data_IF_502974689254
#
_entry.id   IF_502974689254
#
_cell.length_a   1.000
_cell.length_b   1.000
_cell.length_c   1.000
_cell.angle_alpha   90.00
_cell.angle_beta   90.00
_cell.angle_gamma   90.00
#
_symmetry.space_group_name_H-M   'P 1'
#
loop_
_entity.id
_entity.type
_entity.pdbx_description
1 polymer ?
#
# COMPACT_ATOMS: atom_id res chain seq x y z
N UNK A 1 2.49 -1.72 -44.17
CA UNK A 1 1.50 -1.09 -43.17
C UNK A 1 2.04 -1.00 -41.55
N UNK A 2 2.48 0.66 -41.00
CA UNK A 2 3.46 0.44 -40.21
C UNK A 2 2.68 0.83 -39.18
N UNK A 3 2.45 -0.50 -37.89
CA UNK A 3 1.88 -0.45 -37.02
C UNK A 3 2.77 0.38 -35.85
N UNK A 4 1.56 1.31 -34.82
CA UNK A 4 2.64 2.40 -34.09
C UNK A 4 3.37 1.76 -32.97
N UNK A 5 4.90 1.99 -32.95
CA UNK A 5 5.10 1.39 -31.41
C UNK A 5 4.50 2.26 -30.67
N UNK A 6 3.55 2.10 -30.03
CA UNK A 6 2.99 2.94 -28.86
C UNK A 6 3.83 2.16 -27.48
N UNK A 7 5.24 3.14 -27.31
CA UNK A 7 5.39 3.14 -26.04
C UNK A 7 4.49 3.01 -24.71
N UNK A 8 4.10 2.17 -24.51
CA UNK A 8 2.95 1.84 -23.56
C UNK A 8 3.69 2.35 -22.16
N UNK A 9 3.73 3.33 -21.45
CA UNK A 9 4.77 3.90 -20.58
C UNK A 9 4.53 2.77 -19.25
N UNK A 10 5.13 1.60 -19.01
CA UNK A 10 5.00 0.49 -18.35
C UNK A 10 5.81 1.46 -17.34
N UNK A 11 5.20 1.73 -15.74
CA UNK A 11 5.37 2.11 -14.50
C UNK A 11 6.19 0.86 -14.34
N UNK A 12 7.59 1.30 -14.06
CA UNK A 12 8.28 0.15 -13.83
C UNK A 12 8.34 -0.12 -12.65
N UNK A 13 8.31 -1.38 -11.89
CA UNK A 13 8.53 -1.79 -10.48
C UNK A 13 9.23 -0.52 -9.61
N UNK A 14 10.66 -0.23 -10.34
CA UNK A 14 11.49 0.33 -9.64
C UNK A 14 10.32 2.12 -9.43
N UNK A 15 9.64 2.38 -10.55
CA UNK A 15 8.87 3.88 -10.24
C UNK A 15 7.89 3.37 -8.65
N UNK A 16 7.39 2.40 -8.62
CA UNK A 16 6.52 2.33 -7.50
C UNK A 16 7.82 2.57 -6.27
N UNK A 17 8.68 1.55 -5.80
CA UNK A 17 10.03 1.62 -5.30
C UNK A 17 10.50 2.94 -4.88
N UNK A 18 10.41 3.75 -5.87
CA UNK A 18 11.20 5.47 -6.15
C UNK A 18 9.69 6.37 -5.27
N UNK A 19 8.46 6.05 -5.55
CA UNK A 19 7.54 6.90 -5.18
C UNK A 19 7.43 6.70 -3.54
N UNK A 20 7.57 5.04 -2.67
CA UNK A 20 7.66 4.83 -1.49
C UNK A 20 8.50 5.01 -0.50
N UNK A 21 9.52 5.23 -1.24
CA UNK A 21 10.99 5.97 -0.61
C UNK A 21 11.03 7.03 -0.69
N UNK A 22 10.34 8.25 -1.42
CA UNK A 22 10.27 9.54 -1.66
C UNK A 22 9.40 9.71 -0.20
N UNK A 23 8.41 9.21 -0.18
CA UNK A 23 7.53 9.33 1.03
C UNK A 23 8.37 9.13 2.49
N UNK A 24 8.94 8.06 2.40
CA UNK A 24 9.79 7.61 3.20
C UNK A 24 10.58 8.21 3.83
N UNK A 25 11.14 9.49 2.89
CA UNK A 25 12.57 10.47 3.45
C UNK A 25 11.89 11.88 3.18
N UNK A 26 10.68 12.12 2.88
CA UNK A 26 9.68 13.02 3.66
C UNK A 26 9.29 12.75 5.07
N UNK A 27 8.84 11.66 5.20
CA UNK A 27 8.67 11.12 6.55
C UNK A 27 9.32 11.61 8.01
N UNK A 28 10.43 11.37 7.48
CA UNK A 28 11.83 11.31 8.02
C UNK A 28 12.52 12.62 8.22
N UNK A 29 11.94 13.77 7.46
CA UNK A 29 12.18 15.37 7.14
C UNK A 29 11.34 16.17 8.16
N UNK A 30 9.89 15.63 9.02
CA UNK A 30 9.07 15.89 9.48
C UNK A 30 9.50 16.88 10.78
N UNK A 31 10.20 18.05 11.40
CA UNK A 31 10.29 18.66 12.85
C UNK A 31 9.83 18.07 14.00
N UNK A 32 10.31 17.00 14.81
CA UNK A 32 9.55 17.10 15.88
C UNK A 32 9.32 18.09 16.89
N UNK A 33 8.95 19.06 16.22
CA UNK A 33 8.10 20.11 17.35
C UNK A 33 6.81 19.95 17.81
N UNK A 34 6.45 18.83 18.14
CA UNK A 34 5.01 19.61 19.02
C UNK A 34 5.20 19.12 20.26
N UNK A 35 5.50 20.73 20.82
CA UNK A 35 5.40 20.96 22.45
C UNK A 35 4.13 20.11 22.71
N UNK A 36 4.28 19.34 23.85
CA UNK A 36 3.19 18.17 24.41
C UNK A 36 3.30 19.40 25.14
N UNK A 37 1.63 20.23 25.10
CA UNK A 37 1.28 21.16 26.32
C UNK A 37 1.81 20.64 27.82
N UNK A 38 2.81 21.69 27.86
CA UNK A 38 3.47 21.32 29.36
C UNK A 38 2.07 21.91 30.55
N UNK A 39 2.15 20.64 31.26
CA UNK A 39 1.32 21.47 32.76
C UNK A 39 1.55 22.50 33.21
N UNK A 40 1.14 23.59 33.16
CA UNK A 40 1.25 24.83 33.65
C UNK A 40 0.46 24.85 35.19
N UNK A 41 1.51 25.17 36.21
CA UNK A 41 1.20 25.44 37.34
C UNK A 41 0.37 26.70 37.44
N UNK A 42 -0.39 26.89 37.99
CA UNK A 42 -0.96 28.55 38.24
C UNK A 42 0.22 29.07 39.60
N UNK A 43 0.32 30.43 39.01
CA UNK A 43 1.13 30.92 39.86
C UNK A 43 0.27 31.03 41.62
N UNK A 44 -0.85 30.92 41.68
CA UNK A 44 -1.60 30.17 42.48
C UNK A 44 -1.23 28.85 43.44
N UNK A 45 -0.96 27.82 42.61
CA UNK A 45 -0.06 26.53 43.20
C UNK A 45 1.26 26.96 43.44
N UNK A 46 1.87 27.44 42.71
CA UNK A 46 3.44 27.69 43.65
C UNK A 46 3.77 28.84 44.22
N UNK A 47 2.29 29.74 44.99
CA UNK A 47 2.38 30.58 45.96
C UNK A 47 2.22 29.26 47.12
N UNK A 48 1.34 28.59 46.70
CA UNK A 48 0.42 27.51 48.08
C UNK A 48 1.72 26.68 48.77
N UNK A 49 2.83 26.67 47.70
CA UNK A 49 4.25 25.85 47.99
C UNK A 49 5.03 26.67 48.81
N UNK A 50 4.88 27.97 48.47
CA UNK A 50 6.56 28.95 48.94
C UNK A 50 5.38 29.94 50.36
N UNK A 51 4.29 29.93 51.02
CA UNK A 51 4.04 29.86 52.25
C UNK A 51 4.33 29.16 53.58
N UNK A 52 4.54 27.90 53.20
CA UNK A 52 4.49 26.90 54.58
C UNK A 52 5.82 26.80 54.95
N UNK A 53 6.95 28.18 54.76
CA UNK A 53 8.30 28.07 54.93
C UNK A 53 8.83 28.53 56.13
N UNK A 54 8.20 28.65 57.19
CA UNK A 54 8.42 29.64 58.46
C UNK A 54 9.08 29.05 59.70
N UNK A 55 8.31 28.02 59.23
CA UNK A 55 8.76 26.66 61.06
C UNK A 55 9.91 26.28 61.21
N UNK A 56 10.76 26.10 60.21
CA UNK A 56 12.36 25.24 60.26
C UNK A 56 12.12 24.01 59.68
N UNK A 57 11.15 23.78 59.66
CA UNK A 57 10.59 22.24 58.92
C UNK A 57 11.38 21.77 57.80
N UNK A 58 11.72 20.78 57.34
CA UNK A 58 12.16 20.69 56.00
C UNK A 58 10.57 20.38 55.34
N UNK A 59 10.60 20.97 54.09
CA UNK A 59 9.69 20.74 53.38
C UNK A 59 9.29 19.64 53.07
N UNK A 60 8.24 18.70 53.70
CA UNK A 60 7.54 17.37 53.51
C UNK A 60 7.52 17.99 52.13
N UNK A 61 7.74 17.18 51.20
CA UNK A 61 7.28 17.41 49.60
C UNK A 61 5.78 16.51 50.21
N UNK A 62 4.74 16.95 49.62
CA UNK A 62 3.51 16.40 49.77
C UNK A 62 3.49 15.20 49.39
N UNK A 63 2.97 14.01 50.06
CA UNK A 63 3.35 12.21 49.74
C UNK A 63 2.20 12.79 48.33
N UNK A 64 2.79 12.68 47.40
CA UNK A 64 2.09 12.42 45.87
C UNK A 64 1.35 11.11 46.39
N UNK A 65 0.19 11.65 45.87
CA UNK A 65 -0.65 10.29 46.08
C UNK A 65 -0.20 9.27 44.73
N UNK A 66 0.00 7.98 45.33
CA UNK A 66 1.02 7.22 44.79
C UNK A 66 0.85 7.16 43.46
N UNK A 67 1.63 7.51 42.75
CA UNK A 67 1.99 8.13 41.27
C UNK A 67 1.25 7.14 40.52
N UNK A 68 -0.19 7.54 40.07
CA UNK A 68 -1.07 6.58 39.83
C UNK A 68 -0.97 6.93 38.23
N UNK A 69 -0.76 5.59 37.79
CA UNK A 69 0.09 5.64 36.33
C UNK A 69 -1.46 5.46 35.42
N UNK A 70 -1.22 7.27 34.74
CA UNK A 70 -2.49 6.94 33.84
C UNK A 70 -3.09 5.94 33.48
N UNK A 71 -4.39 5.39 33.15
CA UNK A 71 -4.92 4.29 32.89
C UNK A 71 -4.81 3.93 31.42
N UNK A 72 -4.02 3.03 30.78
CA UNK A 72 -3.67 2.81 29.72
C UNK A 72 -5.12 3.04 28.37
N UNK A 73 -4.80 3.77 28.16
CA UNK A 73 -5.69 3.81 26.47
C UNK A 73 -5.42 3.30 25.26
N UNK A 74 -6.19 1.97 24.96
CA UNK A 74 -6.48 0.97 24.09
C UNK A 74 -6.86 1.27 22.63
N UNK A 75 -7.88 2.64 23.07
CA UNK A 75 -8.78 2.58 22.06
C UNK A 75 -8.04 3.97 20.95
N UNK A 76 -6.67 4.64 21.02
CA UNK A 76 -6.69 5.10 20.39
C UNK A 76 -5.09 4.18 19.07
N UNK A 77 -5.27 2.81 20.20
CA UNK A 77 -4.35 1.57 18.47
C UNK A 77 -5.01 1.48 17.82
N UNK A 78 -6.87 0.92 18.20
CA UNK A 78 -7.48 0.38 17.78
C UNK A 78 -8.20 1.24 16.50
N UNK A 79 -8.21 2.41 16.56
CA UNK A 79 -8.24 3.69 15.90
C UNK A 79 -7.34 3.61 14.80
N UNK A 80 -6.23 3.25 14.88
CA UNK A 80 -4.95 3.12 14.04
C UNK A 80 -4.90 2.01 13.43
N UNK A 81 -5.64 1.28 13.64
CA UNK A 81 -5.99 0.06 13.41
C UNK A 81 -7.06 -0.12 11.96
N UNK A 82 -8.54 0.40 12.55
CA UNK A 82 -9.08 1.05 11.46
C UNK A 82 -8.69 1.94 10.26
N UNK A 83 -7.79 2.85 10.67
CA UNK A 83 -7.48 3.99 9.55
C UNK A 83 -6.14 4.21 10.32
N UNK A 84 -5.08 4.47 9.64
CA UNK A 84 -3.78 4.64 9.90
C UNK A 84 -3.48 6.40 10.23
N UNK A 85 -3.15 6.29 11.19
CA UNK A 85 -2.86 7.67 11.91
C UNK A 85 -4.01 8.25 12.77
N UNK A 86 -5.80 8.17 12.83
CA UNK A 86 -6.18 8.21 13.17
C UNK A 86 -6.22 8.37 14.87
N UNK A 87 -5.78 7.31 15.15
CA UNK A 87 -5.33 7.10 16.59
C UNK A 87 -4.33 8.68 17.12
N UNK A 88 -3.55 8.92 16.06
CA UNK A 88 -2.71 10.10 16.88
C UNK A 88 -3.54 11.73 16.51
N UNK A 89 -3.86 11.39 15.60
CA UNK A 89 -4.83 12.88 15.33
C UNK A 89 -5.80 12.32 16.19
N UNK A 90 -6.36 11.90 17.06
CA UNK A 90 -7.33 11.89 17.95
C UNK A 90 -6.48 11.97 18.97
N UNK A 91 -5.65 11.65 19.42
CA UNK A 91 -4.91 12.27 20.87
C UNK A 91 -3.86 13.01 20.74
N UNK A 92 -4.30 14.31 19.83
CA UNK A 92 -4.05 15.54 19.34
C UNK A 92 -2.36 15.38 18.43
N UNK A 93 -1.95 14.57 17.77
CA UNK A 93 -0.73 14.41 17.58
C UNK A 93 -1.08 14.60 15.50
N UNK A 94 -0.66 15.88 15.13
CA UNK A 94 -0.81 16.15 13.98
C UNK A 94 -0.25 15.48 12.75
N UNK A 95 0.80 14.44 13.18
CA UNK A 95 1.55 13.45 12.53
C UNK A 95 1.03 12.64 11.84
N UNK A 96 -0.74 12.20 12.10
CA UNK A 96 -1.83 11.27 11.72
C UNK A 96 -2.01 11.62 10.36
N UNK A 97 -1.94 12.48 10.26
CA UNK A 97 -2.91 12.85 8.96
C UNK A 97 -1.90 13.11 7.80
N UNK A 98 -0.56 12.54 7.86
CA UNK A 98 0.31 12.22 6.19
C UNK A 98 -0.58 10.65 6.75
N UNK A 99 -0.53 10.10 7.30
CA UNK A 99 -1.08 8.50 6.91
C UNK A 99 -2.37 8.90 6.76
N UNK A 100 -3.26 9.35 6.69
CA UNK A 100 -4.52 9.47 6.29
C UNK A 100 -4.69 9.84 4.75
N UNK A 101 -3.90 10.53 4.52
CA UNK A 101 -3.92 10.92 3.22
C UNK A 101 -3.14 10.17 2.15
N UNK A 102 -2.43 9.39 2.57
CA UNK A 102 -1.57 8.24 1.96
C UNK A 102 -2.37 6.83 2.00
N UNK A 103 -3.23 6.81 3.17
CA UNK A 103 -4.27 5.48 2.76
C UNK A 103 -5.52 5.77 1.77
N UNK A 104 -5.85 7.26 2.05
CA UNK A 104 -6.85 7.71 0.86
C UNK A 104 -6.42 7.59 -0.18
N UNK A 105 -5.31 7.83 -0.93
CA UNK A 105 -4.79 8.00 -1.89
C UNK A 105 -4.81 6.27 -2.39
N UNK A 106 -4.19 5.66 -1.48
CA UNK A 106 -3.65 4.12 -1.79
C UNK A 106 -5.51 3.56 -2.04
N UNK A 107 -6.59 3.56 -1.60
CA UNK A 107 -8.04 3.07 -1.61
C UNK A 107 -8.21 3.66 -2.86
N UNK A 108 -8.27 4.91 -3.31
CA UNK A 108 -8.46 5.25 -4.67
C UNK A 108 -7.74 4.80 -5.86
N UNK A 109 -6.24 4.53 -5.63
CA UNK A 109 -5.77 3.43 -6.84
C UNK A 109 -6.38 2.18 -6.68
N UNK A 110 -6.85 1.39 -5.51
CA UNK A 110 -7.46 0.27 -5.50
C UNK A 110 -8.21 0.40 -6.22
N UNK A 111 -9.00 1.10 -5.77
CA UNK A 111 -10.60 1.57 -6.45
C UNK A 111 -10.69 1.81 -8.33
N UNK A 112 -9.82 2.41 -8.80
CA UNK A 112 -9.32 2.71 -9.90
C UNK A 112 -9.05 1.55 -10.43
N UNK A 113 -8.14 0.45 -10.20
CA UNK A 113 -7.37 -0.40 -10.55
C UNK A 113 -8.15 -1.66 -10.80
N UNK A 114 -9.54 -1.64 -9.48
CA UNK A 114 -10.55 -2.37 -9.81
C UNK A 114 -11.26 -2.15 -10.85
N UNK A 115 -12.05 -0.76 -11.32
CA UNK A 115 -12.69 -0.34 -12.62
C UNK A 115 -11.58 -0.84 -14.16
N UNK A 116 -10.45 -0.57 -13.56
CA UNK A 116 -9.71 -0.66 -15.35
C UNK A 116 -9.25 -2.40 -15.09
N UNK A 117 -9.42 -2.80 -14.51
CA UNK A 117 -9.75 -4.55 -14.69
C UNK A 117 -10.69 -5.03 -15.00
N UNK A 118 -12.26 -5.01 -14.61
CA UNK A 118 -13.27 -5.10 -14.79
C UNK A 118 -13.76 -5.18 -16.00
N UNK A 119 -12.78 -3.31 -16.50
CA UNK A 119 -13.69 -2.82 -17.96
C UNK A 119 -12.88 -3.82 -19.10
N UNK A 120 -11.62 -3.84 -18.81
CA UNK A 120 -10.67 -4.74 -19.71
C UNK A 120 -10.94 -6.29 -19.64
N UNK A 121 -11.32 -6.70 -18.57
CA UNK A 121 -11.90 -7.62 -18.56
C UNK A 121 -13.55 -8.34 -19.42
N UNK A 122 -14.23 -7.22 -19.11
CA UNK A 122 -15.15 -7.32 -20.35
C UNK A 122 -15.05 -6.92 -21.49
N UNK A 123 -13.64 -6.44 -21.70
CA UNK A 123 -13.54 -6.03 -23.34
C UNK A 123 -12.67 -7.28 -23.80
N UNK A 124 -11.98 -8.18 -23.31
CA UNK A 124 -11.53 -9.57 -23.55
C UNK A 124 -12.86 -10.71 -24.00
N UNK A 125 -13.38 -10.57 -22.81
CA UNK A 125 -14.59 -11.84 -22.84
C UNK A 125 -15.31 -11.67 -24.42
N UNK A 126 -15.68 -10.19 -24.84
CA UNK A 126 -16.77 -9.67 -25.87
C UNK A 126 -15.80 -10.27 -26.97
N UNK A 127 -14.33 -9.97 -27.03
CA UNK A 127 -13.86 -10.27 -28.35
C UNK A 127 -13.42 -12.16 -28.01
N UNK A 128 -13.27 -12.58 -27.13
CA UNK A 128 -13.23 -14.24 -26.76
C UNK A 128 -15.15 -14.67 -27.22
N UNK A 129 -15.92 -14.19 -27.21
CA UNK A 129 -17.22 -14.30 -28.08
C UNK A 129 -17.34 -13.87 -28.80
N UNK A 130 -16.73 -12.91 -29.44
CA UNK A 130 -16.79 -12.67 -31.23
C UNK A 130 -15.85 -13.75 -31.90
N UNK A 131 -14.65 -14.22 -31.37
CA UNK A 131 -13.65 -14.70 -32.08
C UNK A 131 -13.76 -16.51 -31.77
N UNK A 132 -13.82 -16.77 -30.96
CA UNK A 132 -13.82 -18.15 -30.57
C UNK A 132 -15.05 -18.78 -30.25
N UNK A 133 -15.36 -20.14 -31.09
CA UNK A 133 -16.57 -20.78 -31.42
C UNK A 133 -16.14 -22.14 -31.17
N UNK A 134 -16.97 -22.61 -29.53
CA UNK A 134 -17.22 -23.96 -29.09
C UNK A 134 -17.27 -25.32 -29.90
N UNK A 135 -18.93 -24.64 -30.82
CA UNK A 135 -18.56 -25.64 -31.66
C UNK A 135 -17.91 -25.71 -32.66
N UNK A 136 -17.28 -25.23 -33.28
CA UNK A 136 -15.74 -25.18 -34.10
C UNK A 136 -15.07 -25.97 -33.40
N UNK A 137 -14.43 -25.27 -32.12
CA UNK A 137 -13.68 -26.33 -31.89
C UNK A 137 -14.21 -27.95 -30.93
N UNK A 138 -15.27 -28.12 -30.81
CA UNK A 138 -15.44 -29.62 -30.87
C UNK A 138 -16.13 -30.22 -32.25
N UNK A 139 -15.99 -29.60 -32.84
CA UNK A 139 -15.57 -29.91 -34.85
C UNK A 139 -14.22 -30.79 -34.91
N UNK A 140 -13.38 -29.74 -34.87
CA UNK A 140 -11.81 -30.28 -34.69
C UNK A 140 -11.45 -31.39 -33.58
N UNK A 141 -11.89 -31.28 -32.49
CA UNK A 141 -11.82 -32.61 -31.31
C UNK A 141 -12.44 -33.55 -32.16
N UNK A 142 -13.55 -33.73 -32.93
CA UNK A 142 -13.92 -34.82 -33.28
C UNK A 142 -13.52 -35.57 -34.57
N UNK A 143 -13.24 -34.15 -35.84
CA UNK A 143 -12.21 -34.37 -36.58
C UNK A 143 -10.33 -35.56 -36.42
N UNK A 144 -9.99 -34.86 -35.06
CA UNK A 144 -8.84 -35.29 -34.84
C UNK A 144 -7.61 -34.88 -34.88
N UNK A 145 -8.25 -33.24 -35.28
CA UNK A 145 -7.44 -32.10 -35.76
C UNK A 145 -6.10 -32.11 -34.35
N UNK A 146 -7.17 -32.31 -32.97
CA UNK A 146 -6.23 -31.71 -31.89
C UNK A 146 -5.10 -33.56 -31.28
N UNK A 147 -4.75 -34.40 -31.98
CA UNK A 147 -4.30 -35.87 -31.68
C UNK A 147 -2.69 -35.40 -31.47
N UNK A 148 -2.08 -34.42 -32.60
CA UNK A 148 -1.01 -33.81 -32.16
C UNK A 148 -0.42 -33.50 -31.07
N UNK A 149 -1.37 -32.54 -30.12
CA UNK A 149 -1.42 -31.85 -28.94
C UNK A 149 -1.61 -32.76 -27.48
N UNK A 150 -2.39 -34.36 -28.14
CA UNK A 150 -2.60 -35.05 -27.03
C UNK A 150 -2.23 -36.21 -26.52
N UNK A 151 -1.21 -36.65 -27.46
CA UNK A 151 -0.65 -38.00 -27.65
C UNK A 151 0.26 -38.56 -26.52
N UNK A 152 0.28 -37.82 -25.41
CA UNK A 152 0.20 -38.10 -23.81
C UNK A 152 -0.76 -38.52 -22.96
N UNK A 153 -2.29 -37.83 -23.19
CA UNK A 153 -2.93 -37.56 -22.38
C UNK A 153 -4.36 -38.28 -22.83
N UNK A 154 -3.59 -39.35 -24.40
CA UNK A 154 -4.69 -40.04 -24.79
C UNK A 154 -6.24 -38.97 -25.76
N UNK A 155 -6.32 -39.08 -27.05
CA UNK A 155 -7.46 -38.32 -27.75
C UNK A 155 -8.80 -38.75 -27.06
N UNK A 156 -9.11 -37.99 -25.87
CA UNK A 156 -10.75 -38.01 -26.09
C UNK A 156 -11.51 -37.51 -27.80
N UNK A 157 -12.57 -37.99 -28.02
CA UNK A 157 -13.31 -37.15 -28.84
C UNK A 157 -14.39 -36.85 -28.78
N UNK A 158 -14.66 -36.33 -26.95
CA UNK A 158 -15.59 -35.79 -26.89
C UNK A 158 -15.30 -34.66 -25.74
N UNK A 159 -15.74 -33.66 -25.66
CA UNK A 159 -15.29 -33.24 -24.48
C UNK A 159 -14.86 -33.30 -22.96
N UNK A 160 -16.03 -34.29 -22.46
CA UNK A 160 -16.03 -34.70 -21.64
C UNK A 160 -14.15 -35.54 -21.36
N UNK A 161 -13.58 -35.69 -22.61
CA UNK A 161 -12.60 -35.97 -22.09
C UNK A 161 -10.89 -35.38 -22.11
N UNK A 162 -11.31 -34.48 -22.15
CA UNK A 162 -10.29 -33.53 -22.60
C UNK A 162 -10.01 -32.31 -21.58
N UNK A 163 -8.51 -32.52 -20.83
CA UNK A 163 -8.41 -32.13 -19.57
C UNK A 163 -8.53 -31.17 -19.37
N UNK A 164 -8.76 -29.97 -18.23
CA UNK A 164 -9.17 -28.73 -18.25
C UNK A 164 -10.22 -28.10 -18.96
N UNK A 165 -11.23 -28.88 -19.80
CA UNK A 165 -11.82 -28.27 -20.19
C UNK A 165 -13.42 -28.12 -19.59
N UNK A 166 -13.55 -27.04 -19.19
CA UNK A 166 -15.30 -26.33 -17.87
C UNK A 166 -15.97 -25.67 -18.78
N UNK A 167 -17.33 -26.27 -18.86
CA UNK A 167 -18.27 -25.38 -19.56
C UNK A 167 -18.48 -24.54 -18.97
N UNK A 168 -19.17 -23.19 -20.14
CA UNK A 168 -19.10 -21.86 -19.36
C UNK A 168 -20.07 -21.96 -18.76
N UNK A 169 -21.05 -22.59 -18.71
CA UNK A 169 -22.12 -22.21 -17.37
C UNK A 169 -22.21 -23.08 -16.25
N UNK A 170 -20.77 -23.75 -16.08
CA UNK A 170 -20.12 -24.18 -14.56
C UNK A 170 -19.56 -23.68 -14.07
N UNK A 171 -18.32 -22.56 -15.00
CA UNK A 171 -17.66 -21.48 -14.75
C UNK A 171 -16.65 -20.72 -15.92
N UNK A 172 -17.70 -19.57 -15.81
CA UNK A 172 -17.18 -18.66 -17.00
C UNK A 172 -15.83 -18.10 -16.73
N UNK A 173 -15.40 -17.97 -15.57
CA UNK A 173 -13.99 -17.30 -15.63
C UNK A 173 -12.91 -18.30 -15.97
N UNK A 174 -13.27 -19.53 -15.36
CA UNK A 174 -12.39 -20.66 -16.38
C UNK A 174 -12.27 -21.03 -17.43
N UNK A 175 -13.58 -20.88 -18.56
CA UNK A 175 -13.71 -20.99 -19.58
C UNK A 175 -12.72 -19.80 -20.58
N UNK A 176 -13.10 -18.77 -19.79
CA UNK A 176 -12.57 -17.65 -20.83
C UNK A 176 -10.73 -17.89 -20.52
N UNK A 177 -10.43 -17.98 -19.13
CA UNK A 177 -8.83 -18.34 -19.22
C UNK A 177 -8.22 -19.46 -20.22
N UNK A 178 -9.26 -20.55 -19.69
CA UNK A 178 -8.26 -22.00 -20.82
C UNK A 178 -8.62 -21.49 -21.98
N UNK A 179 -9.62 -20.87 -22.68
CA UNK A 179 -9.93 -20.51 -24.04
C UNK A 179 -8.49 -19.97 -25.18
N UNK A 180 -7.87 -19.09 -24.00
CA UNK A 180 -6.67 -18.69 -24.77
C UNK A 180 -5.50 -19.16 -24.11
N UNK A 181 -5.26 -20.17 -22.65
CA UNK A 181 -4.08 -19.92 -22.20
C UNK A 181 -3.72 -21.77 -22.85
N UNK A 182 -4.54 -22.59 -22.84
CA UNK A 182 -3.80 -24.05 -23.85
C UNK A 182 -4.07 -24.36 -24.81
N UNK A 183 -3.25 -24.55 -25.65
CA UNK A 183 -3.14 -24.55 -27.16
C UNK A 183 -4.07 -25.84 -27.30
N UNK A 184 -4.34 -26.99 -26.77
CA UNK A 184 -5.65 -27.42 -26.74
C UNK A 184 -7.21 -26.75 -27.33
N UNK A 185 -7.23 -25.69 -26.80
CA UNK A 185 -8.18 -24.40 -27.67
C UNK A 185 -7.88 -23.90 -28.11
N UNK A 186 -6.71 -23.94 -29.36
CA UNK A 186 -6.46 -23.08 -30.11
C UNK A 186 -7.64 -23.37 -31.46
N UNK A 187 -7.76 -24.09 -32.08
CA UNK A 187 -8.82 -24.23 -32.68
C UNK A 187 -10.03 -23.71 -32.72
N UNK A 188 -11.15 -23.37 -31.40
CA UNK A 188 -11.99 -22.91 -31.64
C UNK A 188 -11.48 -21.32 -32.37
N UNK A 189 -10.19 -20.97 -32.19
CA UNK A 189 -10.48 -19.51 -32.99
C UNK A 189 -10.56 -19.14 -34.09
N UNK A 190 -11.17 -17.90 -34.14
CA UNK A 190 -11.36 -17.82 -36.26
C UNK A 190 -10.87 -18.12 -37.29
N UNK A 191 -9.50 -18.22 -37.28
CA UNK A 191 -8.20 -18.02 -38.12
C UNK A 191 -8.41 -19.72 -38.65
N UNK A 192 -8.80 -20.62 -37.51
CA UNK A 192 -8.61 -22.08 -38.05
C UNK A 192 -9.52 -22.47 -38.99
N UNK A 193 -10.62 -22.13 -39.07
CA UNK A 193 -12.00 -22.30 -39.74
C UNK A 193 -12.58 -21.54 -40.92
N UNK A 194 -12.14 -20.07 -40.39
CA UNK A 194 -12.12 -19.12 -41.95
C UNK A 194 -11.65 -18.92 -42.84
N UNK A 195 -10.06 -18.80 -42.00
CA UNK A 195 -9.41 -18.61 -43.18
C UNK A 195 -8.17 -19.82 -43.42
N UNK A 196 -8.27 -21.14 -42.84
CA UNK A 196 -7.75 -22.10 -43.25
C UNK A 196 -6.35 -22.22 -42.93
N UNK A 197 -6.45 -21.74 -41.51
CA UNK A 197 -4.95 -21.42 -41.03
C UNK A 197 -4.73 -23.13 -40.28
N UNK A 198 -3.43 -23.63 -41.01
CA UNK A 198 -3.02 -24.98 -40.50
C UNK A 198 -1.64 -24.60 -39.93
N UNK A 199 -1.92 -25.14 -38.61
CA UNK A 199 -0.19 -24.74 -37.84
C UNK A 199 0.60 -26.12 -38.36
N UNK A 200 1.40 -25.11 -38.38
CA UNK A 200 2.51 -26.07 -39.10
C UNK A 200 3.07 -26.75 -37.55
N UNK A 201 2.93 -28.25 -37.27
CA UNK A 201 3.53 -29.12 -36.38
C UNK A 201 4.65 -28.37 -35.55
N UNK A 202 4.66 -27.43 -34.42
CA UNK A 202 5.91 -27.29 -34.38
C UNK A 202 6.49 -28.00 -32.75
N UNK A 203 7.43 -28.14 -32.63
CA UNK A 203 8.07 -29.03 -31.55
C UNK A 203 7.42 -28.56 -30.40
N UNK A 204 6.97 -29.58 -29.16
CA UNK A 204 6.66 -29.26 -28.06
C UNK A 204 7.21 -28.10 -26.84
N UNK A 205 8.36 -27.73 -27.52
CA UNK A 205 8.80 -27.05 -26.49
C UNK A 205 8.78 -25.46 -26.72
N UNK A 206 7.96 -25.39 -28.26
CA UNK A 206 7.50 -23.90 -28.09
C UNK A 206 6.43 -23.49 -27.39
N UNK A 207 5.06 -24.35 -26.79
CA UNK A 207 4.07 -24.03 -26.76
C UNK A 207 3.72 -22.07 -26.26
N UNK A 208 4.79 -21.68 -25.25
CA UNK A 208 4.47 -20.34 -24.83
C UNK A 208 4.91 -18.94 -25.26
N UNK A 209 5.89 -19.51 -26.73
CA UNK A 209 6.83 -18.46 -27.43
C UNK A 209 5.55 -18.08 -28.06
N UNK A 210 6.31 -16.85 -28.51
CA UNK A 210 5.40 -16.11 -29.84
C UNK A 210 5.63 -16.68 -31.49
N UNK A 211 6.50 -17.49 -31.33
CA UNK A 211 6.50 -18.59 -32.44
C UNK A 211 5.85 -19.64 -32.26
N UNK A 212 5.22 -19.86 -31.23
CA UNK A 212 4.46 -20.92 -31.40
C UNK A 212 3.42 -21.23 -32.57
N UNK A 213 2.89 -21.39 -33.02
CA UNK A 213 2.71 -22.46 -34.48
C UNK A 213 1.26 -22.33 -34.24
N UNK A 214 0.75 -22.48 -32.78
CA UNK A 214 -0.95 -22.77 -32.53
C UNK A 214 -0.85 -21.05 -32.53
N UNK A 215 -0.10 -19.93 -31.97
CA UNK A 215 -0.76 -18.36 -31.76
C UNK A 215 -1.11 -17.93 -32.88
N UNK A 216 -1.92 -17.63 -33.37
CA UNK A 216 -2.48 -16.86 -34.23
C UNK A 216 -2.51 -15.66 -33.70
N UNK A 217 -3.27 -14.73 -34.97
CA UNK A 217 -2.79 -13.23 -34.56
C UNK A 217 -4.42 -12.79 -33.50
N UNK A 218 -5.49 -13.57 -33.48
CA UNK A 218 -6.62 -13.41 -32.41
C UNK A 218 -6.15 -13.72 -31.19
N UNK A 219 -5.68 -15.33 -31.09
CA UNK A 219 -5.30 -15.89 -30.17
C UNK A 219 -4.27 -14.64 -29.43
N UNK A 220 -3.32 -14.39 -29.73
CA UNK A 220 -2.30 -13.33 -29.27
C UNK A 220 -2.88 -12.01 -28.90
N UNK A 221 -3.91 -11.55 -29.43
CA UNK A 221 -4.41 -10.45 -29.29
C UNK A 221 -5.29 -10.45 -28.00
N UNK A 222 -6.19 -11.43 -28.30
CA UNK A 222 -6.97 -12.37 -26.73
C UNK A 222 -5.85 -12.20 -25.35
N UNK A 223 -4.75 -13.06 -25.46
CA UNK A 223 -3.82 -13.35 -24.50
C UNK A 223 -3.47 -11.98 -23.96
N UNK A 224 -2.81 -10.46 -24.97
CA UNK A 224 -2.47 -9.62 -24.28
C UNK A 224 -3.71 -8.67 -23.80
N UNK A 225 -4.73 -8.59 -24.23
CA UNK A 225 -6.12 -7.95 -23.80
C UNK A 225 -6.55 -8.59 -22.25
N UNK A 226 -6.29 -10.07 -21.70
CA UNK A 226 -6.22 -10.58 -20.65
C UNK A 226 -4.92 -10.78 -19.66
N UNK A 227 -3.59 -10.53 -20.06
CA UNK A 227 -2.68 -9.84 -19.78
C UNK A 227 -2.91 -8.34 -18.95
N UNK A 228 -3.08 -7.66 -19.82
CA UNK A 228 -3.78 -6.28 -19.24
C UNK A 228 -4.30 -5.71 -18.51
N UNK A 229 -5.29 -6.55 -18.28
CA UNK A 229 -6.51 -6.65 -17.45
C UNK A 229 -5.94 -7.11 -15.97
N UNK A 230 -5.13 -8.83 -16.06
CA UNK A 230 -4.25 -9.36 -14.97
C UNK A 230 -3.99 -7.88 -14.08
N UNK A 231 -2.52 -7.14 -15.11
CA UNK A 231 -1.71 -6.67 -14.58
C UNK A 231 -2.25 -5.37 -13.51
N UNK A 232 -3.73 -5.00 -13.63
CA UNK A 232 -4.19 -4.16 -13.16
C UNK A 232 -5.36 -4.83 -12.06
N UNK A 233 -5.18 -5.88 -12.20
CA UNK A 233 -5.35 -6.72 -10.59
C UNK A 233 -4.34 -6.98 -9.99
N UNK A 234 -3.15 -6.94 -10.05
CA UNK A 234 -1.75 -7.51 -9.85
C UNK A 234 -1.53 -6.01 -9.10
N UNK A 235 -1.93 -4.82 -9.30
CA UNK A 235 -1.22 -3.68 -8.87
C UNK A 235 -2.30 -3.37 -8.18
N UNK A 236 -3.71 -3.89 -8.42
CA UNK A 236 -4.66 -3.59 -6.85
C UNK A 236 -3.99 -4.22 -5.61
N UNK A 237 -3.40 -5.49 -5.89
CA UNK A 237 -3.18 -6.78 -4.75
C UNK A 237 -2.12 -5.75 -4.25
N UNK A 238 -1.07 -5.20 -5.08
CA UNK A 238 0.04 -4.86 -4.29
C UNK A 238 -0.46 -3.59 -3.42
N UNK A 239 -1.16 -2.54 -3.67
CA UNK A 239 -1.89 -1.39 -3.43
C UNK A 239 -2.49 -2.15 -1.63
N UNK A 240 -3.25 -2.88 -1.82
CA UNK A 240 -4.20 -3.70 -0.87
C UNK A 240 -2.64 -4.00 0.17
N UNK A 241 -1.85 -4.52 -0.13
CA UNK A 241 -0.54 -5.04 0.41
C UNK A 241 0.36 -3.95 1.39
N UNK A 242 -0.04 -3.05 0.59
CA UNK A 242 0.62 -1.68 1.64
C UNK A 242 -0.46 -0.74 1.95
N UNK A 243 -1.61 -1.42 1.98
CA UNK A 243 -2.81 -0.70 3.00
C UNK A 243 -2.62 -1.07 4.07
N UNK A 244 -2.22 -2.85 3.76
CA UNK A 244 -1.86 -3.36 5.52
C UNK A 244 -1.26 -3.12 6.17
N UNK A 245 0.26 -2.82 5.36
CA UNK A 245 1.18 -2.68 5.86
C UNK A 245 1.42 -1.20 6.59
N UNK A 246 0.43 0.02 5.82
CA UNK A 246 0.55 1.33 6.57
C UNK A 246 -0.12 1.18 7.52
N UNK A 247 -1.17 0.47 8.00
CA UNK A 247 -2.06 0.22 9.13
C UNK A 247 -0.95 -0.51 10.38
N UNK A 248 -0.31 -1.53 9.84
CA UNK A 248 0.74 -2.47 11.14
C UNK A 248 1.77 -1.28 11.37
N UNK A 249 2.03 -0.42 10.48
CA UNK A 249 3.22 0.98 10.82
C UNK A 249 2.57 1.93 12.06
N UNK A 250 0.82 2.35 11.36
CA UNK A 250 0.23 2.93 12.21
C UNK A 250 0.14 2.96 13.91
N UNK A 251 -0.04 1.43 13.80
CA UNK A 251 -0.64 0.53 14.91
C UNK A 251 0.85 0.57 15.96
N UNK A 252 1.98 0.23 15.46
CA UNK A 252 3.63 0.34 16.36
C UNK A 252 3.77 1.96 16.57
N UNK A 253 3.39 2.52 15.65
CA UNK A 253 3.43 4.25 15.69
C UNK A 253 3.06 4.44 16.88
N UNK A 254 1.88 4.14 17.17
CA UNK A 254 1.04 4.27 18.24
C UNK A 254 1.30 3.44 19.97
N UNK A 255 1.70 2.47 19.39
CA UNK A 255 1.84 1.66 20.97
C UNK A 255 3.13 2.60 21.23
N UNK A 256 4.27 2.59 20.45
CA UNK A 256 5.52 3.59 20.64
C UNK A 256 4.88 4.62 21.63
N UNK A 257 4.18 5.41 20.80
CA UNK A 257 3.39 6.82 21.69
C UNK A 257 3.11 6.88 22.74
N UNK A 258 1.85 5.59 23.19
CA UNK A 258 1.81 5.61 24.40
C UNK A 258 2.56 5.21 25.40
N UNK A 259 3.89 4.75 24.86
CA UNK A 259 5.06 4.25 26.16
C UNK A 259 4.55 2.84 26.28
N UNK A 260 4.01 2.03 25.89
CA UNK A 260 4.27 0.05 25.59
C UNK A 260 5.83 0.22 25.75
N UNK A 261 6.38 0.55 24.78
CA UNK A 261 8.03 0.42 24.45
C UNK A 261 8.57 1.06 25.07
N UNK A 262 9.01 1.51 26.09
CA UNK A 262 10.25 2.50 26.78
C UNK A 262 8.90 2.78 28.14
N UNK A 263 9.90 2.57 29.20
CA UNK A 263 9.30 3.84 30.10
C UNK A 263 8.57 5.22 29.38
N UNK A 264 7.32 5.64 29.51
CA UNK A 264 7.71 6.74 29.76
C UNK A 264 8.52 7.80 30.50
N UNK A 265 9.28 8.07 29.51
CA UNK A 265 9.64 9.57 29.85
C UNK A 265 9.05 10.73 30.42
N UNK A 266 8.25 10.47 31.63
CA UNK A 266 8.06 10.84 32.36
C UNK A 266 9.23 11.70 32.65
N UNK A 267 10.27 12.29 32.49
CA UNK A 267 11.33 12.77 33.16
C UNK A 267 10.79 13.17 34.44
N UNK A 268 11.50 12.73 35.48
CA UNK A 268 10.99 12.80 36.74
C UNK A 268 11.37 13.87 36.86
N UNK A 269 10.09 15.22 37.47
CA UNK A 269 10.90 16.41 37.24
C UNK A 269 12.12 16.99 36.84
N UNK A 270 11.64 17.44 35.38
CA UNK A 270 12.75 18.29 35.05
C UNK A 270 11.49 19.92 35.72
N UNK A 271 11.52 19.91 36.84
CA UNK A 271 10.87 21.17 37.71
C UNK A 271 11.93 21.86 36.97
N UNK A 272 10.95 23.15 36.25
CA UNK A 272 11.60 23.90 35.99
C UNK A 272 11.10 24.97 36.86
N UNK A 273 11.76 24.97 37.93
CA UNK A 273 12.24 26.00 38.73
C UNK A 273 12.41 27.70 37.89
N UNK A 274 11.37 28.05 37.43
CA UNK A 274 11.56 29.17 37.36
C UNK A 274 11.70 30.01 38.30
N UNK A 275 13.22 30.15 38.77
CA UNK A 275 13.43 31.52 40.06
C UNK A 275 13.03 32.43 39.11
N UNK A 276 12.01 33.11 39.33
CA UNK A 276 11.59 34.78 39.09
C UNK A 276 12.50 34.75 40.10
N UNK A 277 13.63 35.95 39.43
CA UNK A 277 14.80 36.12 39.51
C UNK A 277 14.28 37.84 40.74
N UNK A 278 14.36 37.74 42.01
CA UNK A 278 13.94 38.81 42.70
C UNK A 278 14.69 39.63 41.78
N UNK A 279 13.31 40.86 41.81
CA UNK A 279 13.47 42.39 41.43
C UNK A 279 14.93 43.06 42.21
N UNK A 280 16.09 42.66 41.27
CA UNK A 280 17.24 43.38 40.95
C UNK A 280 18.00 43.39 39.71
N UNK A 281 17.82 44.21 39.08
CA UNK A 281 17.82 44.47 37.52
C UNK A 281 19.23 43.81 36.78
N UNK A 282 19.41 42.52 36.61
CA UNK A 282 20.01 42.75 35.13
C UNK A 282 19.51 42.70 34.00
N UNK A 283 20.23 43.73 33.36
CA UNK A 283 19.98 44.50 31.90
C UNK A 283 20.97 43.69 31.17
N UNK A 284 21.35 42.24 30.57
CA UNK A 284 21.99 42.19 28.98
C UNK A 284 21.40 42.77 28.16
N UNK A 285 22.13 44.16 27.47
CA UNK A 285 21.91 44.17 26.25
C UNK A 285 23.17 43.74 25.28
N UNK A 286 23.04 42.72 24.59
CA UNK A 286 23.44 42.88 23.38
C UNK A 286 23.43 43.41 21.93
N UNK A 287 23.99 44.33 21.52
CA UNK A 287 24.57 45.24 20.23
C UNK A 287 25.21 44.44 19.41
N UNK A 288 24.65 43.98 17.97
CA UNK A 288 25.72 43.47 17.19
C UNK A 288 26.43 44.53 16.46
N UNK A 289 27.95 44.05 16.79
CA UNK A 289 28.88 44.60 15.98
C UNK A 289 29.25 43.85 14.69
N UNK A 290 29.35 44.57 13.36
CA UNK A 290 29.26 43.96 12.48
C UNK A 290 30.54 42.41 11.85
N UNK A 291 31.25 42.28 12.93
CA UNK A 291 32.27 40.96 12.86
C UNK A 291 31.99 39.59 13.38
N UNK A 292 30.61 39.71 13.52
CA UNK A 292 30.13 38.11 14.36
C UNK A 292 30.80 37.57 15.43
N UNK A 293 31.46 38.25 16.54
CA UNK A 293 31.92 38.22 17.22
C UNK A 293 30.82 39.16 18.70
N UNK A 294 30.08 38.24 19.22
CA UNK A 294 29.57 39.05 20.83
C UNK A 294 30.45 38.97 21.66
N UNK A 295 30.45 40.19 22.30
CA UNK A 295 30.98 40.15 23.63
C UNK A 295 30.43 40.53 24.60
N UNK A 296 30.25 40.06 25.88
CA UNK A 296 29.31 40.37 26.54
C UNK A 296 30.12 41.25 27.61
N UNK A 297 28.87 42.02 28.11
CA UNK A 297 29.69 43.44 28.86
C UNK A 297 28.68 43.38 30.30
N UNK A 298 29.66 43.24 31.63
CA UNK A 298 28.99 42.74 32.57
C UNK A 298 29.26 44.35 33.32
N UNK A 299 28.29 45.29 33.65
CA UNK A 299 28.85 46.19 34.24
C UNK A 299 27.94 46.11 35.80
N UNK A 300 28.87 46.63 37.07
CA UNK A 300 28.79 46.50 38.52
C UNK A 300 28.45 48.08 38.50
#
# INVERSE_FOLDING_TARGET
MSWLQGDTMILRRNDLAAALLAVFILLAAAPASASAGSLRLSNEDIDAVLQDGDDGSQPQLPDLPGTQMAPRRWWPLALSAVLPGLGEVTTGHMRGLPMIAIDGAIWYGVYSKQQDGNDKEAEFEAFALEHWSEDEWEIALANGDLEPFFEEFGVGTSKDDVPLYVPREVDEREWFENAGKWDQFAWGWREYWEDGYQPEPGFPEDWFFADNPTMTPLRNEYILMRESSNDDFETRDTLLSAALLLRAFSVLQMIYLEGFVGRRYEAAGEVKLSMSEPTGGWSASSSATGSGMVAWRMSW
#
